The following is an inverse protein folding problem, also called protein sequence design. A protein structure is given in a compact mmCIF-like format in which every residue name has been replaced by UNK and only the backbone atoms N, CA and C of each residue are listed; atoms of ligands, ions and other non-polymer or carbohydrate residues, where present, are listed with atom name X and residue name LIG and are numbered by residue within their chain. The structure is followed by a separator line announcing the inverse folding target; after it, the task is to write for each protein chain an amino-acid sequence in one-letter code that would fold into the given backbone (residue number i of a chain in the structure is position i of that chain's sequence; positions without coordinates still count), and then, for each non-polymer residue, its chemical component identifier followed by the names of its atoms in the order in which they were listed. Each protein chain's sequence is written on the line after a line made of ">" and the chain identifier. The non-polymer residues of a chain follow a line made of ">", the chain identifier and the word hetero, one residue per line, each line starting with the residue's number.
data_IF_650807625964
#
_entry.id   IF_650807625964
#
_cell.length_a   1.000
_cell.length_b   1.000
_cell.length_c   1.000
_cell.angle_alpha   90.00
_cell.angle_beta   90.00
_cell.angle_gamma   90.00
#
_symmetry.space_group_name_H-M   'P 1'
#
loop_
_entity.id
_entity.type
_entity.pdbx_description
1 polymer ?
#
# COMPACT_ATOMS: atom_id res chain seq x y z
N UNK A 1 -16.53 -6.65 3.97
CA UNK A 1 -16.47 -6.10 3.03
C UNK A 1 -16.10 -6.51 1.99
N UNK A 2 -17.38 -6.71 0.43
CA UNK A 2 -16.25 -7.06 -0.94
C UNK A 2 -15.57 -6.34 -1.47
N UNK A 3 -14.13 -6.44 -1.54
CA UNK A 3 -12.98 -5.68 -2.55
C UNK A 3 -12.71 -6.49 -2.87
N UNK A 4 -11.99 -5.78 -4.03
CA UNK A 4 -11.66 -6.48 -5.70
C UNK A 4 -9.56 -5.67 -5.77
N UNK A 5 -9.74 -5.07 -5.91
CA UNK A 5 -8.12 -4.67 -5.41
C UNK A 5 -7.72 -4.23 -4.24
N UNK A 6 -6.24 -4.81 -4.15
CA UNK A 6 -5.66 -4.38 -3.11
C UNK A 6 -4.75 -3.44 -2.73
N UNK A 7 -4.50 -2.10 -2.37
CA UNK A 7 -3.25 -1.83 -2.86
C UNK A 7 -2.47 -1.70 -1.54
N UNK A 8 -1.44 -1.95 -1.33
CA UNK A 8 -0.22 -2.25 -0.51
C UNK A 8 0.55 -0.87 -0.82
N UNK A 9 1.12 -0.26 0.25
CA UNK A 9 2.26 0.53 0.36
C UNK A 9 3.05 0.48 1.40
N UNK A 10 4.76 0.14 1.07
CA UNK A 10 5.28 0.20 1.93
C UNK A 10 6.14 1.54 2.16
N UNK A 11 6.85 1.68 3.30
CA UNK A 11 7.70 2.80 3.60
C UNK A 11 8.62 2.02 4.00
N UNK A 12 9.91 2.19 3.64
CA UNK A 12 11.23 1.71 4.04
C UNK A 12 11.86 2.61 4.80
N UNK A 13 12.56 1.80 5.53
CA UNK A 13 13.62 2.24 7.28
C UNK A 13 14.75 3.94 6.15
N UNK A 14 15.20 3.36 5.01
CA UNK A 14 16.25 3.86 4.24
C UNK A 14 15.34 5.20 3.48
N UNK A 15 14.05 5.71 3.54
CA UNK A 15 13.35 6.29 2.98
C UNK A 15 12.65 6.07 1.46
N UNK A 16 12.96 5.03 1.02
CA UNK A 16 11.76 4.42 0.17
C UNK A 16 11.09 4.53 -0.07
N UNK A 17 9.62 4.04 -0.80
CA UNK A 17 8.42 4.58 -0.96
C UNK A 17 7.74 3.38 -1.93
N UNK A 18 7.19 2.30 -1.86
CA UNK A 18 6.59 1.18 -2.66
C UNK A 18 5.27 1.43 -2.45
N UNK A 19 3.97 1.40 -3.68
CA UNK A 19 2.96 1.17 -3.58
C UNK A 19 2.39 0.23 -4.82
N UNK A 20 1.88 -0.47 -4.82
CA UNK A 20 1.28 -1.72 -5.58
C UNK A 20 -0.34 -1.71 -5.39
N UNK A 21 -1.30 -2.17 -6.58
CA UNK A 21 -2.55 -2.60 -6.67
C UNK A 21 -2.52 -4.07 -7.51
N UNK A 22 -3.34 -4.75 -6.24
CA UNK A 22 -3.05 -6.10 -6.67
C UNK A 22 -4.61 -6.49 -6.81
N UNK A 23 -5.10 -7.69 -7.68
CA UNK A 23 -6.56 -7.86 -7.66
C UNK A 23 -6.57 -9.14 -6.55
N UNK A 24 -7.88 -9.09 -6.17
CA UNK A 24 -7.89 -10.01 -5.01
C UNK A 24 -7.91 -11.61 -5.26
N UNK A 25 -8.19 -11.52 -6.60
CA UNK A 25 -7.45 -13.19 -6.81
C UNK A 25 -5.79 -13.86 -6.94
N UNK A 26 -5.32 -12.51 -7.06
CA UNK A 26 -3.80 -12.76 -7.04
C UNK A 26 -3.17 -12.13 -5.70
N UNK A 27 -4.11 -11.87 -4.63
CA UNK A 27 -3.33 -11.39 -3.10
C UNK A 27 -3.70 -12.35 -2.20
N UNK A 28 -2.13 -12.62 -2.31
CA UNK A 28 -1.96 -13.47 -0.88
C UNK A 28 -1.06 -12.86 0.36
N UNK A 29 -1.27 -12.97 1.73
CA UNK A 29 -0.99 -11.77 2.46
C UNK A 29 0.17 -12.76 2.95
N UNK A 30 0.46 -13.96 2.96
CA UNK A 30 1.80 -14.34 2.37
C UNK A 30 2.60 -13.75 2.22
N UNK A 31 2.89 -13.21 0.77
CA UNK A 31 4.05 -12.37 -0.23
C UNK A 31 3.79 -11.27 0.74
N UNK A 32 2.89 -10.26 1.66
CA UNK A 32 3.41 -9.70 2.61
C UNK A 32 3.39 -9.46 3.83
N UNK A 33 4.35 -10.50 4.19
CA UNK A 33 4.81 -10.43 5.57
C UNK A 33 5.14 -8.88 6.29
N UNK A 34 4.20 -8.75 7.22
CA UNK A 34 5.01 -7.36 8.74
C UNK A 34 6.32 -7.46 8.89
N UNK A 35 7.32 -6.52 8.51
CA UNK A 35 8.47 -6.56 8.89
C UNK A 35 9.11 -4.91 9.15
N UNK A 36 8.29 -4.79 10.54
CA UNK A 36 8.45 -3.34 11.18
C UNK A 36 9.94 -2.42 11.08
N UNK A 37 10.90 -3.97 11.11
CA UNK A 37 12.26 -3.11 11.46
C UNK A 37 12.44 -2.37 9.88
N UNK A 38 12.33 -2.98 8.76
CA UNK A 38 12.52 -2.70 7.59
C UNK A 38 11.75 -1.98 6.68
N UNK A 39 10.51 -1.65 7.51
CA UNK A 39 9.43 -1.22 6.07
C UNK A 39 8.27 -0.87 7.81
N UNK A 40 7.27 0.39 7.15
CA UNK A 40 5.77 0.29 7.78
C UNK A 40 5.17 0.05 6.49
N UNK A 41 4.20 -0.70 6.30
CA UNK A 41 3.45 -1.79 5.48
C UNK A 41 1.95 -1.27 5.84
N UNK A 42 1.33 -0.54 4.73
CA UNK A 42 -0.46 -0.17 4.68
C UNK A 42 -0.82 -1.02 3.88
N UNK A 43 -2.18 -1.63 4.12
CA UNK A 43 -2.92 -2.10 3.12
C UNK A 43 -4.27 -1.82 3.15
N UNK A 44 -5.19 -1.33 1.68
CA UNK A 44 -5.93 -0.57 1.85
C UNK A 44 -6.79 -1.28 0.01
N UNK A 45 -7.81 -1.85 0.83
CA UNK A 45 -8.70 -2.58 0.15
C UNK A 45 -9.91 -1.76 -0.45
N UNK A 46 -9.87 -2.02 -1.91
CA UNK A 46 -10.41 -1.08 -2.75
C UNK A 46 -11.34 -2.06 -3.06
N UNK A 47 -12.81 -1.50 -3.49
CA UNK A 47 -14.02 -2.03 -4.82
C UNK A 47 -13.44 -1.86 -5.74
N UNK A 48 -13.30 -0.58 -6.66
CA UNK A 48 -12.63 -0.18 -8.03
C UNK A 48 -11.48 0.16 -8.16
N UNK A 49 -11.31 -0.30 -9.43
CA UNK A 49 -9.40 0.28 -9.93
C UNK A 49 -9.27 1.50 -9.79
N UNK A 50 -10.57 2.30 -10.16
CA UNK A 50 -10.19 4.41 -10.04
C UNK A 50 -9.87 4.56 -8.34
N UNK A 51 -10.53 4.06 -7.43
CA UNK A 51 -10.45 3.85 -6.40
C UNK A 51 -8.61 3.64 -6.10
N UNK A 52 -8.48 2.59 -6.29
CA UNK A 52 -7.17 1.54 -5.98
C UNK A 52 -6.03 2.74 -6.65
N UNK A 53 -6.00 3.07 -7.68
CA UNK A 53 -5.03 4.19 -8.45
C UNK A 53 -5.32 5.51 -7.63
N UNK A 54 -6.15 6.17 -6.92
CA UNK A 54 -6.19 7.22 -6.12
C UNK A 54 -5.75 6.75 -5.13
N UNK A 55 -5.64 6.00 -4.40
CA UNK A 55 -4.93 5.05 -3.16
C UNK A 55 -3.60 5.62 -3.33
N UNK A 56 -3.61 4.71 -4.33
CA UNK A 56 -1.98 4.40 -4.78
C UNK A 56 -0.95 5.92 -5.08
N UNK A 57 -1.93 6.83 -6.06
CA UNK A 57 -1.28 8.43 -6.11
C UNK A 57 -1.53 9.20 -4.58
N UNK A 58 -2.12 8.65 -3.57
CA UNK A 58 -2.62 9.65 -2.56
C UNK A 58 -1.27 9.94 -1.66
N UNK A 59 -0.22 9.00 -1.74
CA UNK A 59 1.14 8.83 -0.89
C UNK A 59 0.68 8.68 0.63
N UNK A 60 0.61 7.52 0.98
CA UNK A 60 -0.16 7.35 2.45
C UNK A 60 0.75 7.84 3.47
N UNK A 61 2.15 7.99 3.14
CA UNK A 61 3.50 8.77 3.77
C UNK A 61 4.08 10.16 3.41
N UNK A 62 2.73 11.03 3.59
CA UNK A 62 3.84 12.59 3.02
C UNK A 62 4.97 12.40 3.47
N UNK A 63 5.80 12.78 2.46
CA UNK A 63 7.06 13.12 2.97
C UNK A 63 6.89 14.85 3.46
N UNK A 64 7.56 15.32 4.15
CA UNK A 64 7.71 16.84 4.71
C UNK A 64 6.75 16.96 6.42
N UNK A 65 8.03 17.33 7.20
CA UNK A 65 7.71 18.55 8.04
C UNK A 65 8.35 19.29 7.48
N UNK A 66 7.35 20.22 6.48
CA UNK A 66 8.04 21.77 6.31
C UNK A 66 9.02 21.96 7.65
N UNK A 67 10.21 22.83 7.83
CA UNK A 67 10.71 23.81 8.11
C UNK A 67 10.17 25.01 7.44
#
# INVERSE_FOLDING_TARGET
>A
MEWRFMVVQRRYSNGACEAEIIERDNFRKEDFPEDNDRYEQKLFPCKDFKKAVRELIRGSFSALPRN
#
